data_IF_325289876134
#
_entry.id   IF_325289876134
#
_cell.length_a   1.000
_cell.length_b   1.000
_cell.length_c   1.000
_cell.angle_alpha   90.00
_cell.angle_beta   90.00
_cell.angle_gamma   90.00
#
_symmetry.space_group_name_H-M   'P 1'
#
loop_
_entity.id
_entity.type
_entity.pdbx_description
1 polymer ?
#
# COMPACT_ATOMS: atom_id res chain seq x y z
N UNK A 1 -12.26 12.00 -2.63
CA UNK A 1 -11.50 10.86 -1.80
C UNK A 1 -10.26 10.83 -3.29
N UNK A 2 -8.54 10.99 -2.09
CA UNK A 2 -7.31 10.91 -2.75
C UNK A 2 -6.74 9.81 -2.61
N UNK A 3 -5.97 9.31 -3.72
CA UNK A 3 -4.95 8.38 -3.27
C UNK A 3 -3.75 8.67 -3.03
N UNK A 4 -2.91 8.38 -1.84
CA UNK A 4 -1.18 8.94 -1.43
C UNK A 4 -0.88 7.88 -1.73
N UNK A 5 0.50 8.39 -2.36
CA UNK A 5 1.77 7.12 -2.78
C UNK A 5 2.91 7.69 -1.84
N UNK A 6 3.49 7.19 -0.78
CA UNK A 6 4.63 7.66 -0.03
C UNK A 6 5.46 6.85 0.02
N UNK A 7 6.65 7.26 -0.37
CA UNK A 7 8.12 6.17 -0.57
C UNK A 7 8.84 7.00 0.58
N UNK A 8 9.63 6.32 1.70
CA UNK A 8 10.44 6.59 2.78
C UNK A 8 11.37 6.25 2.75
N UNK A 9 12.69 6.96 1.74
CA UNK A 9 13.77 6.24 1.47
C UNK A 9 14.71 6.00 2.83
N UNK A 10 14.43 6.61 3.42
CA UNK A 10 15.73 5.92 4.96
C UNK A 10 15.38 4.81 5.17
N UNK A 11 14.19 4.33 4.91
CA UNK A 11 13.28 2.70 5.73
C UNK A 11 12.99 1.91 4.39
N UNK A 12 13.08 2.17 3.44
CA UNK A 12 12.33 1.27 1.98
C UNK A 12 11.07 0.74 2.36
N UNK A 13 10.09 1.79 3.09
CA UNK A 13 9.06 1.59 2.99
C UNK A 13 8.21 3.00 1.99
N UNK A 14 7.07 1.38 1.40
CA UNK A 14 6.06 2.65 0.83
C UNK A 14 4.66 2.33 1.56
N UNK A 15 4.23 3.69 1.49
CA UNK A 15 2.58 3.67 1.81
C UNK A 15 1.73 4.04 1.25
N UNK A 16 0.47 3.71 0.79
CA UNK A 16 -0.33 3.38 -0.63
C UNK A 16 -1.63 3.82 0.74
N UNK A 17 -2.18 4.97 0.58
CA UNK A 17 -3.29 5.25 1.39
C UNK A 17 -4.51 5.83 0.07
N UNK A 18 -5.58 4.82 1.09
CA UNK A 18 -6.44 4.82 -0.19
C UNK A 18 -7.59 5.94 0.25
N UNK A 19 -8.16 6.17 1.67
CA UNK A 19 -8.95 6.72 2.52
C UNK A 19 -8.22 7.50 3.38
N UNK A 20 -9.70 8.12 4.15
CA UNK A 20 -9.07 9.24 5.51
C UNK A 20 -10.26 7.95 6.38
N UNK A 21 -10.61 7.07 6.05
CA UNK A 21 -11.39 6.47 6.93
C UNK A 21 -10.84 6.24 8.36
N UNK A 22 -11.52 5.79 9.12
CA UNK A 22 -10.67 5.55 10.67
C UNK A 22 -10.12 4.00 10.41
N UNK A 23 -8.84 3.58 10.96
CA UNK A 23 -8.69 2.10 10.83
C UNK A 23 -9.16 1.74 11.84
N UNK A 24 -10.13 0.43 11.93
CA UNK A 24 -10.32 -0.47 13.21
C UNK A 24 -9.53 -1.87 13.10
N UNK A 25 -9.00 -2.13 11.74
CA UNK A 25 -8.30 -3.15 11.93
C UNK A 25 -7.03 -3.52 11.16
N UNK A 26 -6.07 -4.05 11.71
CA UNK A 26 -4.71 -4.52 10.66
C UNK A 26 -4.64 -5.81 10.25
N UNK A 27 -4.17 -6.04 9.38
CA UNK A 27 -3.76 -7.77 8.63
C UNK A 27 -2.47 -7.44 8.66
N UNK A 28 -1.42 -8.43 8.51
CA UNK A 28 -0.21 -8.64 8.09
C UNK A 28 -0.38 -9.97 7.33
N UNK A 29 -0.27 -9.29 5.81
CA UNK A 29 -0.57 -10.41 4.73
C UNK A 29 0.98 -11.25 4.71
N UNK A 30 2.02 -10.51 4.89
CA UNK A 30 3.68 -11.05 4.21
C UNK A 30 4.49 -10.45 5.91
N UNK A 31 5.42 -11.11 5.77
CA UNK A 31 6.58 -9.87 6.88
C UNK A 31 6.49 -8.72 6.27
N UNK A 32 6.37 -8.63 4.89
CA UNK A 32 6.90 -7.21 4.49
C UNK A 32 5.14 -5.75 4.28
N UNK A 33 4.25 -7.12 4.18
CA UNK A 33 3.00 -6.32 3.75
C UNK A 33 2.00 -6.23 5.25
N UNK A 34 1.48 -5.22 5.32
CA UNK A 34 0.53 -4.87 6.10
C UNK A 34 -0.77 -4.01 5.47
N UNK A 35 -1.81 -4.34 5.87
CA UNK A 35 -3.16 -3.57 5.52
C UNK A 35 -4.14 -3.35 6.66
N UNK A 36 -4.37 -2.34 6.50
CA UNK A 36 -5.08 -1.17 7.66
C UNK A 36 -6.61 -1.42 6.56
N UNK A 37 -7.63 -1.76 7.31
CA UNK A 37 -9.42 -1.40 7.23
C UNK A 37 -10.20 -1.24 8.07
N UNK A 38 -11.04 -0.15 7.27
CA UNK A 38 -11.96 0.30 7.93
C UNK A 38 -13.19 -0.54 8.40
N UNK A 39 -14.24 0.10 9.54
CA UNK A 39 -14.99 -0.75 9.64
C UNK A 39 -16.03 -1.26 8.79
N UNK A 40 -16.08 -1.24 7.19
CA UNK A 40 -17.35 -1.60 6.72
C UNK A 40 -16.33 -2.16 5.44
N UNK A 41 -14.93 -2.94 5.82
CA UNK A 41 -14.14 -3.53 5.18
C UNK A 41 -13.21 -2.99 4.51
N UNK A 42 -13.34 -1.59 3.58
CA UNK A 42 -12.92 -1.77 3.01
C UNK A 42 -11.41 -0.87 3.49
N UNK A 43 -10.28 -1.66 2.55
CA UNK A 43 -9.09 -1.05 2.77
C UNK A 43 -8.58 0.74 2.55
N UNK A 44 -8.49 1.01 4.13
CA UNK A 44 -7.51 2.32 4.29
C UNK A 44 -6.14 2.30 3.69
N UNK A 45 -4.81 1.82 4.27
CA UNK A 45 -3.88 1.58 3.82
C UNK A 45 -3.14 0.67 3.73
N UNK A 46 -1.92 0.98 2.88
CA UNK A 46 -1.02 0.09 2.52
C UNK A 46 0.42 -0.03 3.10
N UNK A 47 0.83 -1.01 3.76
CA UNK A 47 2.08 -0.26 3.84
C UNK A 47 2.99 -1.50 3.41
N UNK A 48 4.29 -1.59 2.29
CA UNK A 48 5.02 -2.47 2.33
C UNK A 48 6.27 -2.12 2.66
N UNK A 49 6.99 -2.96 3.54
CA UNK A 49 8.70 -2.91 4.24
C UNK A 49 9.35 -3.47 2.68
N UNK A 50 10.38 -3.43 2.97
CA UNK A 50 11.49 -3.09 2.40
C UNK A 50 11.44 -3.01 0.56
N UNK A 51 10.21 -2.70 0.55
CA UNK A 51 9.32 -2.18 -1.15
C UNK A 51 10.28 -2.51 -2.03
N UNK A 52 11.61 -1.21 -2.11
CA UNK A 52 12.27 -1.74 -3.38
C UNK A 52 13.10 -3.38 -3.72
N UNK A 53 13.35 -4.04 -2.73
CA UNK A 53 14.24 -5.26 -2.30
C UNK A 53 12.91 -5.90 -2.53
N UNK A 54 11.81 -6.22 -2.40
CA UNK A 54 11.11 -7.37 -2.79
C UNK A 54 10.12 -6.76 -4.05
N UNK A 55 10.60 -5.31 -5.13
CA UNK A 55 10.33 -5.45 -6.04
C UNK A 55 8.88 -4.55 -6.35
N UNK A 56 8.22 -4.00 -5.06
CA UNK A 56 6.94 -3.14 -4.91
C UNK A 56 7.62 -1.41 -5.35
N UNK A 57 8.64 -1.27 -4.96
CA UNK A 57 9.29 0.14 -5.83
C UNK A 57 10.26 0.19 -6.41
N UNK A 58 10.31 0.86 -7.84
CA UNK A 58 9.19 1.88 -8.07
C UNK A 58 8.45 1.61 -8.37
N UNK A 59 7.15 1.75 -8.28
CA UNK A 59 5.88 1.45 -9.66
C UNK A 59 6.17 1.34 -10.48
N UNK A 60 5.51 0.22 -11.24
CA UNK A 60 5.45 -0.08 -12.66
C UNK A 60 3.67 0.21 -12.93
N UNK A 61 3.59 0.42 -13.82
CA UNK A 61 2.51 0.59 -14.55
C UNK A 61 2.05 -0.11 -16.09
N UNK A 62 1.74 -1.26 -16.02
CA UNK A 62 1.54 -2.13 -17.29
C UNK A 62 0.44 -2.27 -17.71
N UNK A 63 0.76 -1.01 -19.19
CA UNK A 63 -0.52 -0.86 -20.17
C UNK A 63 -0.77 -2.55 -21.36
N UNK A 64 -1.47 -2.77 -20.75
CA UNK A 64 -2.43 -3.86 -21.43
C UNK A 64 -3.21 -3.70 -22.77
N UNK A 65 -2.48 -3.82 -24.11
CA UNK A 65 -3.72 -3.35 -25.00
C UNK A 65 -4.81 -4.97 -25.08
N UNK A 66 -5.70 -4.07 -24.83
CA UNK A 66 -7.03 -4.91 -24.83
C UNK A 66 -7.09 -5.71 -26.00
N UNK A 67 -6.24 -5.64 -27.29
CA UNK A 67 -6.39 -6.32 -28.22
C UNK A 67 -6.29 -8.04 -28.31
#
# INVERSE_FOLDING_TARGET
MSVTTTYFDDDDTLVIRLSDKPVVREVSQDWHTHVSFAADGSVVETVILEAARVGAWPLRIEHRDAA
#
